data_IF_684861514464
#
_entry.id   IF_684861514464
#
_cell.length_a   1.000
_cell.length_b   1.000
_cell.length_c   1.000
_cell.angle_alpha   90.00
_cell.angle_beta   90.00
_cell.angle_gamma   90.00
#
_symmetry.space_group_name_H-M   'P 1'
#
loop_
_entity.id
_entity.type
_entity.pdbx_description
1 polymer ?
#
# COMPACT_ATOMS: atom_id res chain seq x y z
N UNK A 1 -16.65 -2.50 -14.60
CA UNK A 1 -18.48 -2.48 -15.73
C UNK A 1 -19.11 -1.21 -15.67
N UNK A 2 -19.35 -1.29 -14.41
CA UNK A 2 -20.36 0.51 -14.46
C UNK A 2 -20.00 1.62 -15.15
N UNK A 3 -17.92 1.65 -14.98
CA UNK A 3 -17.35 2.87 -15.59
C UNK A 3 -17.56 2.96 -17.23
N UNK A 4 -17.87 1.69 -17.75
CA UNK A 4 -17.80 1.55 -19.07
C UNK A 4 -19.34 1.94 -19.45
N UNK A 5 -20.44 1.19 -18.79
CA UNK A 5 -21.83 1.51 -18.26
C UNK A 5 -22.06 2.92 -18.41
N UNK A 6 -21.33 3.56 -17.54
CA UNK A 6 -22.08 5.03 -17.27
C UNK A 6 -21.05 6.09 -18.51
N UNK A 7 -19.98 5.97 -18.92
CA UNK A 7 -19.26 5.81 -20.24
C UNK A 7 -19.69 5.78 -21.44
N UNK A 8 -21.04 4.63 -21.35
CA UNK A 8 -21.56 4.48 -23.02
C UNK A 8 -22.86 5.17 -23.09
N UNK A 9 -23.66 5.96 -21.43
CA UNK A 9 -24.73 6.62 -21.44
C UNK A 9 -26.08 5.36 -21.63
N UNK A 10 -25.62 4.06 -20.93
CA UNK A 10 -26.72 2.89 -20.48
C UNK A 10 -27.82 2.88 -19.57
N UNK A 11 -28.38 2.24 -19.69
CA UNK A 11 -29.62 2.54 -18.83
C UNK A 11 -29.43 2.54 -17.13
N UNK A 12 -30.27 3.06 -16.27
CA UNK A 12 -30.00 3.40 -14.92
C UNK A 12 -30.03 1.99 -14.39
N UNK A 13 -31.14 0.79 -14.80
CA UNK A 13 -31.06 -0.34 -14.39
C UNK A 13 -29.75 -1.40 -14.92
N UNK A 14 -28.93 -1.10 -15.43
CA UNK A 14 -27.96 -1.53 -15.47
C UNK A 14 -26.39 -1.21 -14.83
N UNK A 15 -26.77 0.23 -14.51
CA UNK A 15 -25.99 1.17 -13.62
C UNK A 15 -26.54 0.35 -12.12
N UNK A 16 -26.99 0.15 -11.43
CA UNK A 16 -27.76 -0.50 -10.22
C UNK A 16 -27.17 -1.88 -10.09
N UNK A 17 -27.28 -2.71 -11.48
CA UNK A 17 -26.84 -3.77 -11.79
C UNK A 17 -25.28 -4.11 -11.19
N UNK A 18 -24.57 -2.88 -11.72
CA UNK A 18 -23.00 -2.93 -11.97
C UNK A 18 -22.76 -2.65 -10.36
N UNK A 19 -23.63 -1.52 -9.83
CA UNK A 19 -22.89 -0.90 -8.55
C UNK A 19 -23.52 -2.01 -7.36
N UNK A 20 -24.37 -2.79 -7.62
CA UNK A 20 -24.54 -3.98 -6.57
C UNK A 20 -23.22 -5.36 -7.16
N UNK A 21 -22.70 -5.48 -8.33
CA UNK A 21 -21.71 -6.37 -7.91
C UNK A 21 -20.41 -6.00 -7.67
N UNK A 22 -20.26 -3.92 -8.08
CA UNK A 22 -18.86 -3.90 -7.68
C UNK A 22 -19.36 -3.48 -5.85
N UNK A 23 -19.30 -2.91 -5.17
CA UNK A 23 -19.87 -3.49 -3.88
C UNK A 23 -19.66 -4.75 -3.39
N UNK A 24 -19.60 -5.87 -3.95
CA UNK A 24 -19.93 -7.32 -3.51
C UNK A 24 -17.92 -7.46 -4.04
N UNK A 25 -17.42 -6.68 -4.57
CA UNK A 25 -16.07 -6.61 -5.51
C UNK A 25 -15.25 -6.60 -4.58
N UNK A 26 -15.80 -5.12 -3.75
CA UNK A 26 -14.97 -4.16 -2.22
C UNK A 26 -14.81 -4.85 -1.09
N UNK A 27 -16.20 -6.14 -1.37
CA UNK A 27 -15.59 -7.00 0.21
C UNK A 27 -14.92 -8.27 -0.52
N UNK A 28 -15.17 -8.84 -1.33
CA UNK A 28 -14.01 -9.99 -1.77
C UNK A 28 -12.35 -9.33 -2.17
N UNK A 29 -12.40 -8.18 -2.11
CA UNK A 29 -11.10 -7.52 -2.25
C UNK A 29 -10.42 -7.47 -0.89
N UNK A 30 -10.99 -7.08 0.28
CA UNK A 30 -10.58 -7.00 1.45
C UNK A 30 -10.46 -8.58 1.79
N UNK A 31 -11.46 -9.51 1.55
CA UNK A 31 -11.16 -10.80 2.27
C UNK A 31 -9.97 -11.04 1.42
N UNK A 32 -9.39 -10.68 -0.12
CA UNK A 32 -8.28 -11.59 -0.49
C UNK A 32 -6.94 -10.37 0.05
N UNK A 33 -7.11 -9.43 0.45
CA UNK A 33 -5.86 -8.63 1.39
C UNK A 33 -5.68 -8.98 2.55
N UNK A 34 -6.98 -9.57 3.69
CA UNK A 34 -6.58 -10.53 4.51
C UNK A 34 -6.36 -11.55 4.71
N UNK A 35 -6.39 -12.46 3.38
CA UNK A 35 -5.78 -13.89 3.39
C UNK A 35 -4.29 -13.57 3.02
N UNK A 36 -4.15 -12.62 1.89
CA UNK A 36 -2.44 -12.39 1.93
C UNK A 36 -1.99 -12.24 2.79
N UNK A 37 -2.25 -10.66 3.97
CA UNK A 37 -1.76 -10.47 5.03
C UNK A 37 -1.24 -11.66 6.30
N UNK A 38 -2.99 -12.55 6.16
CA UNK A 38 -2.62 -14.08 7.18
C UNK A 38 -1.69 -14.92 6.79
N UNK A 39 -1.79 -14.88 5.22
CA UNK A 39 -0.69 -15.81 4.57
C UNK A 39 1.18 -15.50 4.81
N UNK A 40 1.28 -13.57 4.71
CA UNK A 40 2.42 -13.29 4.50
C UNK A 40 3.11 -13.52 6.23
N UNK A 41 1.85 -13.30 7.13
CA UNK A 41 2.57 -13.54 8.46
C UNK A 41 3.14 -14.37 8.75
N UNK A 42 2.27 -15.90 8.35
CA UNK A 42 3.04 -16.62 9.03
C UNK A 42 4.27 -17.21 8.21
N UNK A 43 4.17 -17.06 6.98
CA UNK A 43 5.16 -17.40 6.38
C UNK A 43 6.63 -16.39 6.58
N UNK A 44 6.37 -15.26 7.01
CA UNK A 44 7.47 -14.84 7.73
C UNK A 44 7.97 -14.93 9.13
N UNK A 45 6.99 -15.49 9.71
CA UNK A 45 7.88 -16.57 11.35
C UNK A 45 7.74 -17.61 10.69
N UNK A 46 7.87 -18.64 10.05
CA UNK A 46 8.53 -19.11 9.63
C UNK A 46 9.77 -19.33 8.59
N UNK A 47 9.87 -18.04 8.21
CA UNK A 47 11.55 -17.85 7.39
C UNK A 47 12.09 -17.51 8.74
N UNK A 48 11.52 -16.12 9.72
CA UNK A 48 12.41 -15.92 10.83
C UNK A 48 13.05 -17.02 11.52
N UNK A 49 12.12 -18.22 12.04
CA UNK A 49 12.80 -19.30 12.13
C UNK A 49 13.90 -19.42 11.52
N UNK A 50 13.57 -19.93 10.79
CA UNK A 50 14.79 -20.26 9.14
C UNK A 50 15.69 -19.25 9.24
N UNK A 51 15.92 -18.12 9.41
CA UNK A 51 16.81 -16.97 9.63
C UNK A 51 17.63 -17.09 11.04
N UNK A 52 17.05 -17.22 11.79
CA UNK A 52 17.74 -17.66 13.59
C UNK A 52 18.48 -18.88 12.86
N UNK A 53 18.33 -19.83 12.81
CA UNK A 53 19.41 -20.97 12.60
C UNK A 53 20.22 -20.76 11.47
N UNK A 54 20.01 -20.28 10.68
CA UNK A 54 20.75 -20.02 9.43
C UNK A 54 21.94 -19.02 9.75
N UNK A 55 21.48 -17.94 10.56
CA UNK A 55 22.34 -16.92 11.03
C UNK A 55 22.89 -17.53 12.57
N UNK A 56 23.14 -18.49 12.56
CA UNK A 56 23.49 -19.56 13.81
C UNK A 56 23.55 -18.73 14.95
N UNK A 57 22.31 -17.78 15.20
CA UNK A 57 21.69 -16.76 16.50
C UNK A 57 21.54 -17.94 17.38
N UNK A 58 21.86 -18.19 18.48
CA UNK A 58 22.04 -18.65 20.15
C UNK A 58 20.57 -18.11 20.72
N UNK A 59 19.68 -18.98 21.45
CA UNK A 59 18.57 -18.77 21.62
C UNK A 59 18.58 -17.68 23.20
N UNK A 60 19.30 -17.43 23.48
CA UNK A 60 19.93 -16.65 24.68
C UNK A 60 20.62 -15.11 23.90
N UNK A 61 20.53 -15.51 22.74
CA UNK A 61 21.23 -13.94 21.78
C UNK A 61 20.28 -13.34 20.87
N UNK A 62 18.83 -14.23 20.93
CA UNK A 62 17.71 -13.88 20.40
C UNK A 62 16.86 -13.06 21.46
N UNK A 63 17.36 -13.27 22.72
CA UNK A 63 16.19 -12.71 23.93
C UNK A 63 15.76 -10.93 23.61
N UNK A 64 14.45 -11.02 23.81
CA UNK A 64 13.74 -9.67 23.66
C UNK A 64 14.56 -8.42 24.28
N UNK A 65 15.14 -9.20 25.71
CA UNK A 65 16.04 -8.35 26.38
C UNK A 65 17.72 -8.10 26.18
N UNK A 66 17.47 -8.46 24.84
CA UNK A 66 19.77 -7.85 24.57
C UNK A 66 19.08 -6.90 23.70
N UNK A 67 19.91 -5.65 24.39
CA UNK A 67 19.69 -4.32 23.58
C UNK A 67 19.81 -4.03 22.18
N UNK A 68 20.54 -4.83 21.41
CA UNK A 68 20.55 -4.71 19.88
C UNK A 68 19.54 -5.72 19.30
N UNK A 69 18.76 -6.78 19.93
CA UNK A 69 17.36 -7.33 19.32
C UNK A 69 16.36 -6.40 19.65
N UNK A 70 16.19 -5.73 20.92
CA UNK A 70 15.28 -4.84 21.03
C UNK A 70 15.27 -3.05 20.46
N UNK A 71 16.40 -2.81 20.32
CA UNK A 71 16.37 -1.68 19.59
C UNK A 71 16.46 -2.20 17.61
N UNK A 72 16.50 -3.44 17.35
CA UNK A 72 15.89 -3.86 16.07
C UNK A 72 14.35 -3.59 16.10
N UNK A 73 13.66 -4.42 16.98
CA UNK A 73 12.74 -4.57 16.99
C UNK A 73 11.49 -3.48 16.70
N UNK A 74 12.21 -2.12 17.37
CA UNK A 74 11.77 -0.56 18.09
C UNK A 74 11.64 -0.41 16.01
N UNK A 75 13.00 -0.49 15.88
CA UNK A 75 13.24 0.32 13.91
C UNK A 75 12.41 -0.73 13.03
N UNK A 76 11.90 -2.11 13.19
CA UNK A 76 11.44 -2.62 12.58
C UNK A 76 9.65 -2.37 12.73
N UNK A 77 9.69 -2.22 13.67
CA UNK A 77 7.70 -1.52 13.97
C UNK A 77 7.43 -0.31 13.56
N UNK A 78 8.58 0.62 13.32
CA UNK A 78 8.29 1.99 12.78
C UNK A 78 8.44 1.54 11.20
N UNK A 79 8.76 0.53 10.38
CA UNK A 79 9.19 0.49 9.18
C UNK A 79 7.85 0.51 8.65
N UNK A 80 6.81 -0.37 8.81
CA UNK A 80 5.81 -0.03 8.01
C UNK A 80 4.44 1.21 8.09
N UNK A 81 5.37 2.31 9.13
CA UNK A 81 4.46 3.26 9.34
C UNK A 81 5.30 4.31 8.52
N UNK A 82 6.48 4.01 8.28
CA UNK A 82 7.65 4.94 7.32
C UNK A 82 6.64 4.85 5.90
N UNK A 83 7.04 3.43 5.51
CA UNK A 83 6.62 3.00 4.21
C UNK A 83 4.79 3.91 3.55
N UNK A 84 4.00 3.12 5.07
CA UNK A 84 2.96 4.04 4.53
C UNK A 84 2.60 5.37 4.26
N UNK A 85 3.72 6.32 5.82
CA UNK A 85 3.63 7.63 5.14
C UNK A 85 4.00 8.26 3.70
N UNK A 86 5.35 7.60 3.02
CA UNK A 86 5.49 7.39 1.71
C UNK A 86 4.53 7.42 0.54
N UNK A 87 4.13 6.28 1.07
CA UNK A 87 3.28 5.77 0.13
C UNK A 87 1.89 7.28 -0.52
N UNK A 88 1.19 7.30 1.03
CA UNK A 88 0.17 8.01 1.39
C UNK A 88 0.39 9.43 0.83
N UNK A 89 1.71 9.69 1.26
CA UNK A 89 1.91 11.18 0.61
C UNK A 89 2.14 11.17 -0.89
N UNK A 90 2.69 10.55 -1.33
CA UNK A 90 3.25 10.00 -3.06
C UNK A 90 1.81 9.98 -3.72
N UNK A 91 0.40 9.60 -3.22
CA UNK A 91 -0.84 9.71 -3.95
C UNK A 91 -1.28 11.44 -3.49
N UNK A 92 -1.02 11.47 -2.56
CA UNK A 92 -1.34 12.93 -2.09
C UNK A 92 -1.09 13.85 -3.25
N UNK A 93 -0.11 14.19 -3.56
CA UNK A 93 0.52 15.02 -4.20
C UNK A 93 -0.02 14.73 -5.64
N UNK A 94 0.00 13.13 -6.22
CA UNK A 94 -0.95 12.97 -7.37
C UNK A 94 -1.61 13.28 -7.73
N UNK A 95 -2.83 13.08 -6.51
CA UNK A 95 -4.31 13.12 -6.76
C UNK A 95 -4.52 15.25 -6.45
N UNK A 96 -3.50 15.98 -5.88
CA UNK A 96 -3.43 17.20 -5.91
C UNK A 96 -3.28 17.76 -7.72
N UNK A 97 -2.57 16.99 -8.04
CA UNK A 97 -2.09 17.47 -9.58
C UNK A 97 -3.37 16.68 -10.67
N UNK A 98 -4.03 16.05 -9.86
CA UNK A 98 -4.88 15.26 -10.97
C UNK A 98 -6.32 16.16 -10.69
N UNK A 99 -6.54 17.03 -9.60
CA UNK A 99 -7.92 18.09 -8.92
C UNK A 99 -7.42 19.28 -10.08
N UNK A 100 -5.84 19.63 -10.02
CA UNK A 100 -5.60 20.91 -10.81
C UNK A 100 -6.16 20.31 -11.98
N UNK A 101 -5.66 19.81 -12.49
CA UNK A 101 -5.85 19.11 -13.88
C UNK A 101 -7.14 19.13 -14.59
N UNK A 102 -7.95 18.48 -14.19
CA UNK A 102 -9.29 18.13 -13.71
C UNK A 102 -10.11 19.60 -13.75
N UNK A 103 -9.91 20.42 -13.00
CA UNK A 103 -10.62 21.96 -12.70
C UNK A 103 -10.08 22.37 -13.93
N UNK A 104 -9.14 22.83 -14.26
CA UNK A 104 -8.30 23.26 -15.55
C UNK A 104 -9.30 23.12 -16.54
N UNK A 105 -8.83 21.56 -17.11
CA UNK A 105 -9.92 21.10 -18.11
C UNK A 105 -11.63 21.54 -18.13
N UNK A 106 -12.01 21.45 -17.13
CA UNK A 106 -13.46 22.04 -16.93
C UNK A 106 -13.74 23.43 -17.00
N UNK A 107 -13.09 24.67 -16.36
CA UNK A 107 -12.52 26.27 -16.64
C UNK A 107 -12.34 26.58 -17.65
N UNK A 108 -11.39 25.54 -18.87
CA UNK A 108 -10.98 26.21 -19.84
C UNK A 108 -11.32 25.44 -21.06
N UNK A 109 -11.77 24.18 -21.04
CA UNK A 109 -12.44 24.13 -22.22
C UNK A 109 -13.95 23.97 -22.65
N UNK A 110 -14.34 25.11 -23.32
CA UNK A 110 -15.65 25.56 -23.82
C UNK A 110 -16.43 24.14 -24.10
N UNK A 111 -17.47 23.62 -23.68
CA UNK A 111 -18.82 22.70 -24.40
C UNK A 111 -18.37 21.92 -23.64
N UNK A 112 -17.52 21.37 -22.40
CA UNK A 112 -17.26 19.97 -21.99
C UNK A 112 -18.01 19.73 -20.73
N UNK A 113 -18.22 20.52 -19.98
CA UNK A 113 -19.68 20.58 -18.94
C UNK A 113 -21.21 19.97 -19.71
N UNK A 114 -20.93 21.21 -20.96
CA UNK A 114 -22.69 20.74 -21.68
C UNK A 114 -22.16 19.58 -22.50
N UNK A 115 -21.25 18.32 -22.24
CA UNK A 115 -20.99 17.40 -23.24
C UNK A 115 -20.84 17.79 -24.93
N UNK A 116 -20.42 18.62 -25.30
CA UNK A 116 -20.21 18.78 -26.66
C UNK A 116 -18.84 18.95 -27.10
N UNK A 117 -17.92 19.11 -25.84
CA UNK A 117 -16.60 18.78 -26.06
C UNK A 117 -16.15 17.62 -25.61
N UNK A 118 -14.31 16.93 -26.17
CA UNK A 118 -13.96 15.68 -25.30
C UNK A 118 -13.08 16.05 -24.60
N UNK A 119 -12.63 15.18 -22.99
CA UNK A 119 -11.67 15.77 -22.45
C UNK A 119 -10.21 15.23 -22.76
N UNK A 120 -9.19 15.70 -21.99
CA UNK A 120 -8.22 15.54 -22.42
C UNK A 120 -7.66 14.30 -21.49
N UNK A 121 -8.19 12.96 -21.66
CA UNK A 121 -7.63 12.05 -20.94
C UNK A 121 -6.47 11.64 -21.09
N UNK A 122 -5.33 11.76 -22.02
CA UNK A 122 -3.90 11.82 -21.59
C UNK A 122 -3.46 12.33 -20.71
N UNK A 123 -3.67 13.84 -20.57
CA UNK A 123 -3.24 14.56 -20.17
C UNK A 123 -3.60 13.73 -17.82
N UNK A 124 -4.71 13.36 -17.84
CA UNK A 124 -4.73 12.59 -16.78
C UNK A 124 -3.93 11.74 -16.16
N UNK A 125 -3.99 10.34 -17.70
CA UNK A 125 -3.32 9.27 -17.68
C UNK A 125 -1.69 9.56 -17.33
N UNK A 126 -0.76 10.93 -17.90
CA UNK A 126 0.44 11.37 -17.67
C UNK A 126 0.82 11.45 -16.41
N UNK A 127 0.04 12.39 -15.88
CA UNK A 127 -0.04 12.51 -13.95
C UNK A 127 0.15 11.28 -13.47
N UNK A 128 -0.50 10.08 -13.38
CA UNK A 128 -0.54 9.68 -12.93
C UNK A 128 0.61 8.32 -13.01
N UNK A 129 0.76 8.30 -13.97
CA UNK A 129 2.44 7.19 -15.00
C UNK A 129 2.89 8.05 -14.24
N UNK A 130 3.18 9.42 -14.37
CA UNK A 130 4.50 10.01 -14.27
C UNK A 130 4.85 9.99 -12.61
N UNK A 131 3.78 10.22 -11.58
CA UNK A 131 4.05 10.64 -10.36
C UNK A 131 4.41 8.81 -10.13
N UNK A 132 3.98 7.74 -10.59
CA UNK A 132 3.82 6.40 -9.56
C UNK A 132 5.32 5.83 -10.66
N UNK A 133 5.71 5.80 -11.45
CA UNK A 133 7.58 4.91 -11.75
C UNK A 133 8.07 5.98 -10.86
N UNK A 134 7.86 7.42 -10.47
CA UNK A 134 8.58 8.55 -9.74
C UNK A 134 8.94 7.48 -8.28
N UNK A 135 7.92 7.47 -7.94
CA UNK A 135 7.55 7.45 -6.21
C UNK A 135 7.77 6.42 -6.05
N UNK A 136 7.29 5.49 -6.41
CA UNK A 136 7.79 3.88 -6.15
C UNK A 136 8.87 3.35 -5.55
N UNK A 137 10.38 4.27 -6.28
CA UNK A 137 11.20 4.23 -6.01
C UNK A 137 11.45 4.04 -5.12
N UNK A 138 11.44 5.27 -4.06
CA UNK A 138 11.98 5.30 -2.60
C UNK A 138 11.24 4.38 -1.79
N UNK A 139 9.99 3.98 -1.11
CA UNK A 139 9.05 2.99 -0.62
C UNK A 139 10.16 1.25 -1.00
N UNK A 140 10.23 1.31 -2.19
CA UNK A 140 11.17 -0.08 -2.84
C UNK A 140 12.58 -0.41 -2.11
N UNK A 141 12.90 1.19 -2.52
CA UNK A 141 14.41 1.51 -1.64
C UNK A 141 14.35 1.17 0.03
N UNK A 142 13.48 1.22 0.39
CA UNK A 142 13.40 1.09 2.36
C UNK A 142 13.34 -0.10 2.45
N UNK A 143 12.09 -0.88 1.65
CA UNK A 143 12.33 -2.72 2.21
C UNK A 143 13.14 -3.34 1.43
N UNK A 144 14.20 -3.27 0.44
CA UNK A 144 14.71 -3.75 -0.04
C UNK A 144 16.69 -3.34 0.53
N UNK A 145 16.53 -2.48 1.26
CA UNK A 145 17.55 -1.98 1.70
C UNK A 145 17.94 -1.73 2.79
N UNK A 146 16.72 -2.04 3.95
CA UNK A 146 16.12 -2.08 5.30
C UNK A 146 17.29 -3.19 5.76
N UNK A 147 17.07 -4.28 4.99
CA UNK A 147 17.74 -5.75 5.88
C UNK A 147 18.77 -5.58 5.18
N UNK A 148 19.54 -5.36 4.32
CA UNK A 148 20.87 -5.16 4.31
C UNK A 148 21.67 -4.22 4.64
N UNK A 149 21.30 -3.18 4.94
CA UNK A 149 22.08 -2.06 5.91
C UNK A 149 21.56 -2.40 7.56
N UNK A 150 20.88 -2.79 7.95
CA UNK A 150 21.01 -3.37 9.49
C UNK A 150 21.72 -4.93 9.47
N UNK A 151 22.19 -5.75 8.43
CA UNK A 151 22.55 -6.77 8.67
C UNK A 151 24.29 -6.48 8.35
N UNK A 152 24.72 -5.39 7.75
CA UNK A 152 25.64 -5.14 7.34
C UNK A 152 26.72 -4.56 8.72
N UNK A 153 25.84 -3.19 9.45
CA UNK A 153 26.23 -2.13 10.49
C UNK A 153 25.91 -2.75 11.65
N UNK A 154 25.10 -3.65 11.73
CA UNK A 154 24.32 -4.05 13.57
C UNK A 154 24.09 -5.26 13.53
N UNK A 155 24.33 -6.13 12.78
CA UNK A 155 24.78 -7.17 12.19
C UNK A 155 23.49 -8.08 12.41
N UNK A 156 23.59 -9.71 12.58
CA UNK A 156 22.56 -10.39 12.56
C UNK A 156 21.39 -10.66 13.45
N UNK A 157 22.29 -10.04 14.78
CA UNK A 157 20.86 -10.17 16.02
C UNK A 157 19.86 -8.82 16.00
N UNK A 158 19.94 -7.81 15.43
CA UNK A 158 19.56 -6.34 15.09
C UNK A 158 18.33 -6.89 14.05
N UNK A 159 19.06 -7.48 13.25
CA UNK A 159 18.20 -7.75 11.59
C UNK A 159 16.98 -8.60 12.63
N UNK A 160 17.22 -9.68 13.48
CA UNK A 160 16.24 -10.32 13.86
C UNK A 160 15.62 -9.79 14.62
N UNK A 161 15.66 -8.57 15.58
CA UNK A 161 14.85 -7.99 15.97
C UNK A 161 14.11 -7.19 14.85
N UNK A 162 14.63 -6.47 13.50
CA UNK A 162 13.78 -5.69 13.14
C UNK A 162 13.00 -6.96 11.88
N UNK A 163 12.92 -8.08 11.73
CA UNK A 163 12.33 -8.63 11.39
C UNK A 163 10.81 -8.85 12.14
N UNK A 164 11.15 -9.46 13.73
CA UNK A 164 9.83 -9.55 14.18
C UNK A 164 9.34 -7.93 14.67
N UNK A 165 9.68 -7.17 14.63
CA UNK A 165 8.81 -5.87 14.67
C UNK A 165 8.34 -5.67 13.73
N UNK A 166 8.63 -5.32 12.08
CA UNK A 166 7.96 -4.83 11.50
C UNK A 166 7.06 -6.34 10.85
N UNK A 167 7.04 -7.40 11.35
CA UNK A 167 5.98 -8.69 11.01
C UNK A 167 4.60 -8.20 12.33
N UNK A 168 5.04 -8.06 13.63
CA UNK A 168 4.05 -7.67 14.55
C UNK A 168 3.23 -6.29 14.23
N UNK A 169 3.63 -5.09 13.82
CA UNK A 169 3.63 -3.98 13.58
C UNK A 169 2.80 -3.79 12.48
N UNK A 170 3.54 -4.69 11.19
CA UNK A 170 3.01 -4.52 10.07
C UNK A 170 1.53 -4.82 9.78
N UNK A 171 1.19 -5.80 10.18
CA UNK A 171 -0.13 -6.77 10.49
C UNK A 171 -1.00 -6.15 10.71
N UNK A 172 -0.77 -5.32 11.90
CA UNK A 172 -2.21 -4.48 12.45
C UNK A 172 -2.01 -3.44 11.63
N UNK A 173 -1.61 -2.84 11.18
CA UNK A 173 -1.65 -1.42 10.81
C UNK A 173 -1.90 -2.30 8.87
N UNK A 174 -1.78 -3.06 8.10
CA UNK A 174 -2.55 -3.30 6.99
C UNK A 174 -3.73 -4.00 7.46
N UNK A 175 -4.23 -4.75 8.41
CA UNK A 175 -5.68 -4.98 8.48
C UNK A 175 -6.35 -3.90 8.49
N UNK A 176 -6.32 -2.82 9.19
CA UNK A 176 -6.37 -1.63 9.96
C UNK A 176 -7.08 -1.06 8.54
N UNK A 177 -5.62 -0.35 7.98
CA UNK A 177 -5.83 0.30 6.94
C UNK A 177 -7.20 -0.33 5.18
N UNK A 178 -6.68 -1.54 5.44
CA UNK A 178 -7.30 -2.88 4.09
C UNK A 178 -9.06 -2.68 4.69
N UNK A 179 -9.45 -2.62 5.68
CA UNK A 179 -10.90 -2.77 6.54
C UNK A 179 -11.14 -1.17 6.71
N UNK A 180 -10.43 0.05 7.03
CA UNK A 180 -10.89 1.12 6.78
C UNK A 180 -11.71 1.49 5.75
N UNK A 181 -10.53 1.50 4.56
CA UNK A 181 -10.61 1.30 3.09
C UNK A 181 -11.59 0.85 2.72
N UNK A 182 -12.03 -0.67 2.95
CA UNK A 182 -14.04 -1.30 2.53
C UNK A 182 -14.62 -0.54 2.86
N UNK A 183 -14.51 -0.73 4.17
CA UNK A 183 -15.77 0.05 4.61
C UNK A 183 -16.54 1.50 4.25
N UNK A 184 -14.79 2.44 4.31
CA UNK A 184 -15.46 3.25 3.39
C UNK A 184 -16.08 3.47 2.12
N UNK A 185 -15.58 2.76 1.48
CA UNK A 185 -16.22 2.20 0.12
C UNK A 185 -17.53 1.80 0.01
N UNK A 186 -18.20 1.20 1.08
CA UNK A 186 -19.18 0.23 1.02
C UNK A 186 -20.36 1.58 2.10
N UNK A 187 -19.85 2.26 2.26
CA UNK A 187 -20.79 2.93 3.51
C UNK A 187 -21.79 4.28 2.58
#
# INVERSE_FOLDING_TARGET
AGGIAEMAGMGEDIRERTDALDAAGNTTAAIGKGFAIGSAALVSLALFGAYITRAKIDLIQSSILDPKVFAGLLVGAMLPYWFSAMTMKSVGKAALAMVEEVRRQFNTINGLMEGTARPDYSRCVKISTDSSLREMIAPGALVMLSPIIVGMLFGTRTLAGMLAGGLVSGVQMAVSMSNTGGAWDNA
#
